data_IF_640564013855
#
_entry.id   IF_640564013855
#
_cell.length_a   1.000
_cell.length_b   1.000
_cell.length_c   1.000
_cell.angle_alpha   90.00
_cell.angle_beta   90.00
_cell.angle_gamma   90.00
#
_symmetry.space_group_name_H-M   'P 1'
#
loop_
_entity.id
_entity.type
_entity.pdbx_description
1 polymer ?
#
# COMPACT_ATOMS: atom_id res chain seq x y z
N UNK A 1 -16.31 -13.24 -58.38
CA UNK A 1 -17.89 -12.72 -57.46
C UNK A 1 -17.29 -12.15 -56.12
N UNK A 2 -17.18 -10.88 -55.86
CA UNK A 2 -17.70 -10.38 -55.07
C UNK A 2 -19.20 -10.74 -53.75
N UNK A 3 -18.89 -10.34 -52.74
CA UNK A 3 -18.50 -9.41 -51.96
C UNK A 3 -18.75 -9.78 -50.36
N UNK A 4 -17.89 -9.43 -49.48
CA UNK A 4 -17.94 -9.65 -47.95
C UNK A 4 -17.63 -8.37 -47.27
N UNK A 5 -18.66 -7.21 -47.41
CA UNK A 5 -18.95 -6.16 -46.51
C UNK A 5 -18.24 -6.20 -45.42
N UNK A 6 -17.84 -5.06 -45.68
CA UNK A 6 -16.98 -4.83 -44.08
C UNK A 6 -17.87 -4.53 -42.69
N UNK A 7 -16.91 -4.65 -41.85
CA UNK A 7 -17.06 -4.07 -40.27
C UNK A 7 -15.96 -4.27 -39.76
N UNK A 8 -15.24 -3.01 -39.62
CA UNK A 8 -15.08 -2.25 -38.79
C UNK A 8 -15.11 -2.76 -37.56
N UNK A 9 -14.09 -3.47 -36.59
CA UNK A 9 -13.64 -3.92 -35.62
C UNK A 9 -12.88 -3.45 -34.53
N UNK A 10 -12.67 -2.35 -34.52
CA UNK A 10 -11.52 -1.53 -33.29
C UNK A 10 -11.11 -2.19 -32.29
N UNK A 11 -9.43 -1.67 -32.62
CA UNK A 11 -8.89 -2.94 -31.33
C UNK A 11 -9.42 -2.43 -29.69
N UNK A 12 -9.59 -3.59 -29.27
CA UNK A 12 -9.76 -4.00 -27.96
C UNK A 12 -8.14 -3.84 -27.16
N UNK A 13 -7.52 -3.26 -27.36
CA UNK A 13 -6.46 -2.65 -26.47
C UNK A 13 -7.42 -2.54 -25.19
N UNK A 14 -7.06 -3.49 -24.12
CA UNK A 14 -7.41 -3.69 -23.00
C UNK A 14 -6.35 -3.32 -22.18
N UNK A 15 -6.10 -1.54 -22.12
CA UNK A 15 -5.60 -1.00 -21.39
C UNK A 15 -5.50 -1.53 -19.75
N UNK A 16 -4.91 -2.31 -18.98
CA UNK A 16 -4.38 -2.47 -17.85
C UNK A 16 -4.58 -0.81 -17.21
N UNK A 17 -6.00 -1.04 -16.62
CA UNK A 17 -5.61 0.52 -16.02
C UNK A 17 -5.15 -0.06 -14.53
N UNK A 18 -3.65 0.26 -14.45
CA UNK A 18 -2.85 0.53 -13.44
C UNK A 18 -3.66 1.49 -12.19
N UNK A 19 -4.17 0.15 -11.46
CA UNK A 19 -4.91 0.90 -10.29
C UNK A 19 -3.88 1.38 -9.02
N UNK A 20 -3.59 3.10 -10.10
CA UNK A 20 -2.77 4.00 -9.31
C UNK A 20 -3.72 3.99 -7.69
N UNK A 21 -3.03 3.19 -6.88
CA UNK A 21 -3.56 3.66 -5.52
C UNK A 21 -2.83 4.57 -5.11
N UNK A 22 -3.50 5.90 -5.06
CA UNK A 22 -3.39 7.13 -4.33
C UNK A 22 -2.07 7.14 -3.77
N UNK A 23 -1.21 7.83 -3.91
CA UNK A 23 -0.14 8.04 -2.50
C UNK A 23 -0.35 8.96 -1.79
N UNK A 24 -0.40 8.71 -0.35
CA UNK A 24 -0.50 8.99 1.04
C UNK A 24 0.12 10.58 0.70
N UNK A 25 -0.08 11.81 0.92
CA UNK A 25 0.29 13.15 0.95
C UNK A 25 1.23 13.12 1.91
N UNK A 26 2.35 13.59 1.79
CA UNK A 26 3.67 14.66 2.69
C UNK A 26 3.08 15.23 2.91
N UNK A 27 2.94 16.01 4.03
CA UNK A 27 3.11 17.21 4.58
C UNK A 27 4.66 17.93 5.48
N UNK A 28 4.76 18.99 5.73
CA UNK A 28 5.45 19.22 6.50
C UNK A 28 5.19 19.46 7.85
N UNK A 29 5.82 18.58 9.01
CA UNK A 29 5.67 19.18 10.50
C UNK A 29 6.13 20.08 10.83
N UNK A 30 5.29 20.49 12.16
CA UNK A 30 5.75 21.91 12.64
C UNK A 30 7.38 21.74 12.69
N UNK A 31 7.97 21.00 12.94
CA UNK A 31 9.40 20.59 13.00
C UNK A 31 10.12 20.71 12.09
N UNK A 32 9.34 21.07 10.56
CA UNK A 32 10.11 20.86 9.15
C UNK A 32 10.48 19.89 8.47
N UNK A 33 10.04 18.91 9.76
CA UNK A 33 10.65 17.37 9.36
C UNK A 33 8.96 17.27 8.01
N UNK A 34 9.08 16.32 6.87
CA UNK A 34 8.10 15.34 6.13
C UNK A 34 7.88 13.99 6.85
N UNK A 35 6.46 14.57 6.93
CA UNK A 35 5.12 13.71 7.64
C UNK A 35 4.73 13.05 6.46
N UNK A 36 4.24 11.41 6.46
CA UNK A 36 3.19 11.10 5.66
C UNK A 36 1.98 11.07 6.59
N UNK A 37 0.77 11.19 5.66
CA UNK A 37 -0.28 11.53 6.45
C UNK A 37 -1.39 10.56 6.16
N UNK A 38 -1.32 9.25 7.23
CA UNK A 38 -2.02 8.21 7.58
C UNK A 38 -3.48 8.06 7.14
N UNK A 39 -3.63 7.47 6.28
CA UNK A 39 -5.23 7.19 5.46
C UNK A 39 -6.07 6.65 6.68
N UNK A 40 -7.40 7.41 6.82
CA UNK A 40 -7.87 6.30 7.81
C UNK A 40 -9.01 5.80 7.29
N UNK A 41 -9.24 5.44 5.61
CA UNK A 41 -9.93 4.73 5.17
C UNK A 41 -9.88 4.27 4.17
N UNK A 42 -8.17 3.78 4.45
CA UNK A 42 -7.55 2.43 3.40
C UNK A 42 -6.19 2.71 3.45
N UNK A 43 -5.81 2.51 2.45
CA UNK A 43 -3.81 1.98 2.72
C UNK A 43 -3.12 3.35 2.62
N UNK A 44 -2.01 3.20 3.30
CA UNK A 44 -1.48 3.81 3.50
C UNK A 44 -0.07 4.00 2.12
N UNK A 45 -0.21 4.47 1.38
CA UNK A 45 0.93 4.37 0.52
C UNK A 45 2.00 5.46 0.16
N UNK A 46 3.03 4.83 0.03
CA UNK A 46 4.30 6.01 0.11
C UNK A 46 5.88 5.24 -0.23
N UNK A 47 5.57 5.71 -1.51
CA UNK A 47 6.68 4.68 -2.25
C UNK A 47 6.47 3.39 -2.83
N UNK A 48 7.11 3.04 -3.26
CA UNK A 48 6.64 0.99 -3.26
C UNK A 48 5.47 0.42 -2.76
N UNK A 49 5.34 0.62 -1.69
CA UNK A 49 4.72 0.28 -0.29
C UNK A 49 3.44 0.80 0.12
N UNK A 50 2.65 -0.15 0.43
CA UNK A 50 1.38 0.32 0.63
C UNK A 50 0.53 -0.41 2.30
N UNK A 51 0.53 0.35 3.38
CA UNK A 51 0.63 -0.28 4.65
C UNK A 51 -0.73 -0.33 5.17
N UNK A 52 -1.38 -0.68 5.64
CA UNK A 52 -3.13 -0.52 6.24
C UNK A 52 -2.35 -0.24 7.69
N UNK A 53 -2.38 0.71 8.16
CA UNK A 53 -2.56 1.42 9.68
C UNK A 53 -3.48 2.28 10.27
N UNK A 54 -3.57 1.06 10.85
CA UNK A 54 -4.66 1.67 12.11
C UNK A 54 -4.43 2.27 13.45
N UNK A 55 -4.27 3.35 13.85
CA UNK A 55 -3.96 4.29 15.12
C UNK A 55 -4.67 3.96 16.25
N UNK A 56 -6.17 3.55 15.92
CA UNK A 56 -6.86 3.07 17.19
C UNK A 56 -6.67 1.89 17.97
N UNK A 57 -6.34 0.61 16.75
CA UNK A 57 -5.79 -0.77 17.41
C UNK A 57 -4.50 -0.59 17.72
N UNK A 58 -3.72 0.63 17.09
CA UNK A 58 -2.38 0.70 17.26
C UNK A 58 -1.45 -0.90 16.57
N UNK A 59 -2.39 -1.13 15.02
CA UNK A 59 -2.06 -1.98 14.20
C UNK A 59 -1.72 -1.54 12.93
N UNK A 60 -0.74 -2.92 12.23
CA UNK A 60 0.01 -2.53 10.70
C UNK A 60 -0.30 -3.62 10.54
N UNK A 61 -0.47 -3.16 8.90
CA UNK A 61 -0.79 -4.67 8.20
C UNK A 61 -0.40 -4.27 6.22
N UNK A 62 0.86 -5.07 5.99
CA UNK A 62 0.61 -4.79 4.56
C UNK A 62 -0.20 -5.69 3.88
N UNK A 63 -0.29 -5.52 2.35
CA UNK A 63 -1.35 -5.77 1.62
C UNK A 63 -0.86 -7.05 1.59
N UNK A 64 -1.63 -8.52 1.69
CA UNK A 64 -1.32 -9.34 1.41
C UNK A 64 -0.84 -10.14 2.82
N UNK A 65 -0.78 -9.34 3.51
CA UNK A 65 -0.02 -10.12 4.83
C UNK A 65 -0.83 -9.86 6.06
N UNK A 66 -0.31 -10.63 6.89
CA UNK A 66 -1.11 -11.02 8.52
C UNK A 66 -0.80 -9.36 9.03
N UNK A 67 -1.95 -9.32 10.38
CA UNK A 67 -1.81 -7.90 11.24
C UNK A 67 -0.89 -7.78 12.02
N UNK A 68 -0.24 -6.77 12.56
CA UNK A 68 1.14 -7.12 13.83
C UNK A 68 0.86 -5.85 14.30
N UNK A 69 1.42 -5.90 15.35
CA UNK A 69 1.21 -4.55 16.52
C UNK A 69 2.41 -3.46 15.95
N UNK A 70 2.13 -2.10 16.26
CA UNK A 70 3.04 -1.05 15.67
C UNK A 70 3.92 -1.09 16.49
N UNK A 71 4.97 -1.32 16.55
CA UNK A 71 6.08 -1.57 17.33
C UNK A 71 6.37 -0.33 18.75
N UNK A 72 6.74 -0.21 19.31
CA UNK A 72 6.82 0.77 20.38
C UNK A 72 8.03 1.65 20.21
N UNK A 73 7.48 2.85 20.74
CA UNK A 73 8.54 4.20 20.04
C UNK A 73 8.06 4.94 18.43
N UNK A 74 6.72 4.00 17.74
CA UNK A 74 6.76 4.63 16.33
C UNK A 74 4.97 5.34 17.05
N UNK A 75 4.61 6.76 17.30
CA UNK A 75 3.89 7.63 17.30
C UNK A 75 2.76 7.73 16.14
N UNK A 76 1.66 7.42 16.02
CA UNK A 76 0.77 6.80 14.95
C UNK A 76 -0.53 7.88 15.20
N UNK A 77 -0.49 8.42 16.45
CA UNK A 77 -1.65 9.06 17.72
C UNK A 77 -2.68 10.18 16.84
N UNK A 78 -1.10 10.72 16.57
CA UNK A 78 -1.08 12.16 15.61
C UNK A 78 -1.71 12.14 14.08
N UNK A 79 -1.87 11.11 13.42
CA UNK A 79 -2.54 10.40 12.33
C UNK A 79 -1.45 10.42 11.05
N UNK A 80 -0.34 10.84 11.60
CA UNK A 80 0.63 11.21 10.47
C UNK A 80 1.95 10.37 10.96
N UNK A 81 3.07 10.01 9.79
CA UNK A 81 4.31 9.14 10.19
C UNK A 81 5.29 9.74 9.75
N UNK A 82 6.73 9.71 9.84
CA UNK A 82 7.88 9.78 9.41
C UNK A 82 7.98 8.99 8.35
N UNK A 83 8.88 9.04 7.46
CA UNK A 83 9.57 8.39 6.53
C UNK A 83 10.03 7.15 6.86
N UNK A 84 10.91 7.45 7.94
CA UNK A 84 11.72 6.52 8.84
C UNK A 84 10.93 5.62 9.53
N UNK A 85 9.55 5.98 10.15
CA UNK A 85 8.74 5.51 10.89
C UNK A 85 8.38 4.31 10.09
N UNK A 86 7.38 5.20 9.06
CA UNK A 86 6.89 4.38 7.71
C UNK A 86 7.74 3.04 7.09
N UNK A 87 9.15 2.94 7.08
CA UNK A 87 9.70 2.11 6.68
C UNK A 87 9.83 1.07 7.62
N UNK A 88 10.24 1.02 8.72
CA UNK A 88 9.99 0.37 9.87
C UNK A 88 8.76 -0.14 10.17
N UNK A 89 7.60 0.08 9.72
CA UNK A 89 6.23 -0.38 10.11
C UNK A 89 6.36 -1.01 9.03
N UNK A 90 6.71 -1.00 8.13
CA UNK A 90 7.05 -2.05 7.11
C UNK A 90 7.84 -2.95 6.53
N UNK A 91 8.97 -2.58 7.56
CA UNK A 91 9.79 -4.11 8.14
C UNK A 91 8.79 -4.94 8.96
N UNK A 92 8.79 -4.67 9.82
CA UNK A 92 7.71 -5.37 11.13
C UNK A 92 6.61 -5.74 10.19
N UNK A 93 5.62 -5.40 9.33
CA UNK A 93 4.64 -5.60 8.76
C UNK A 93 5.02 -7.02 8.28
N UNK A 94 6.07 -7.11 6.88
CA UNK A 94 6.26 -7.97 6.43
C UNK A 94 7.22 -9.12 6.98
N UNK A 95 7.89 -8.89 7.94
CA UNK A 95 8.31 -10.05 9.15
C UNK A 95 7.24 -10.69 9.81
N UNK A 96 6.09 -9.92 10.36
CA UNK A 96 5.03 -10.49 11.07
C UNK A 96 4.08 -11.48 10.07
N UNK A 97 4.53 -11.44 8.79
CA UNK A 97 3.95 -12.27 7.48
C UNK A 97 4.93 -13.26 7.11
N UNK A 98 5.71 -13.72 8.14
CA UNK A 98 6.95 -14.17 7.84
C UNK A 98 6.69 -15.73 6.83
N UNK A 99 7.20 -15.44 5.80
CA UNK A 99 7.95 -16.78 5.23
C UNK A 99 7.73 -18.23 5.32
N UNK A 100 6.00 -18.27 5.24
CA UNK A 100 5.62 -19.21 5.64
C UNK A 100 5.83 -20.17 4.43
N UNK A 101 7.15 -21.11 3.58
CA UNK A 101 7.25 -22.25 3.18
C UNK A 101 5.93 -22.63 1.99
N UNK A 102 5.66 -21.87 0.69
CA UNK A 102 5.09 -22.71 -0.36
C UNK A 102 5.85 -23.49 -0.77
N UNK A 103 6.51 -24.83 -0.03
CA UNK A 103 6.93 -25.92 -0.88
C UNK A 103 5.45 -26.45 0.20
N UNK A 104 4.55 -27.14 -0.19
CA UNK A 104 4.09 -28.43 -0.31
C UNK A 104 3.66 -28.76 -1.50
N UNK A 105 4.08 -29.54 -2.05
CA UNK A 105 4.11 -30.75 -3.48
C UNK A 105 2.49 -31.20 -3.03
N UNK A 106 1.30 -31.38 -4.14
CA UNK A 106 0.58 -32.18 -4.18
C UNK A 106 0.22 -32.56 -5.46
#
# INVERSE_FOLDING_TARGET
>A
MADMKTLAGIGAMVALTACEVPQSPVVTGPDGQARIQISTSGLTCYQTRCLDIDPAARSVRMVGNRTTGIPRGIDVSDGTVTPAEFRRLGEVALLAGGTGSRGDRG
#
